data_IF_759150267031
#
_entry.id   IF_759150267031
#
_cell.length_a   1.000
_cell.length_b   1.000
_cell.length_c   1.000
_cell.angle_alpha   90.00
_cell.angle_beta   90.00
_cell.angle_gamma   90.00
#
_symmetry.space_group_name_H-M   'P 1'
#
loop_
_entity.id
_entity.type
_entity.pdbx_description
1 polymer ?
#
# COMPACT_ATOMS: atom_id res chain seq x y z
N UNK A 1 -13.60 -41.99 -33.12
CA UNK A 1 -13.94 -40.83 -33.27
C UNK A 1 -13.02 -39.97 -33.41
N UNK A 2 -12.11 -39.34 -34.32
CA UNK A 2 -11.46 -38.36 -33.90
C UNK A 2 -11.29 -37.16 -33.20
N UNK A 3 -10.56 -37.04 -32.13
CA UNK A 3 -10.35 -35.49 -31.17
C UNK A 3 -9.63 -34.45 -32.35
N UNK A 4 -10.63 -33.44 -32.33
CA UNK A 4 -10.07 -32.19 -33.32
C UNK A 4 -9.16 -31.45 -32.72
N UNK A 5 -7.78 -31.29 -33.55
CA UNK A 5 -6.80 -30.23 -33.06
C UNK A 5 -6.97 -29.13 -33.46
N UNK A 6 -7.31 -28.26 -32.68
CA UNK A 6 -7.26 -26.54 -32.63
C UNK A 6 -5.74 -26.10 -33.64
N UNK A 7 -6.10 -25.67 -35.01
CA UNK A 7 -5.68 -25.38 -35.71
C UNK A 7 -5.33 -22.98 -35.45
N UNK A 8 -4.17 -23.41 -34.53
CA UNK A 8 -3.93 -22.24 -34.40
C UNK A 8 -2.47 -21.75 -35.06
N UNK A 9 -2.38 -21.08 -35.79
CA UNK A 9 -1.12 -20.81 -36.58
C UNK A 9 -0.22 -19.42 -35.44
N UNK A 10 0.88 -20.19 -35.03
CA UNK A 10 2.00 -19.77 -34.36
C UNK A 10 2.84 -18.08 -35.29
N UNK A 11 2.89 -17.04 -34.99
CA UNK A 11 3.99 -16.77 -35.87
C UNK A 11 5.20 -16.52 -35.32
N UNK A 12 6.17 -16.53 -36.12
CA UNK A 12 7.84 -15.88 -35.25
C UNK A 12 7.93 -15.13 -34.80
N UNK A 13 8.28 -15.31 -33.55
CA UNK A 13 8.36 -14.30 -33.08
C UNK A 13 7.56 -14.38 -31.27
N UNK A 14 6.99 -15.66 -30.82
CA UNK A 14 6.85 -15.95 -29.90
C UNK A 14 7.10 -16.68 -28.67
N UNK A 15 7.71 -16.37 -27.42
CA UNK A 15 8.25 -16.80 -26.73
C UNK A 15 7.57 -17.85 -25.79
N UNK A 16 7.83 -18.88 -26.05
CA UNK A 16 6.99 -20.24 -24.96
C UNK A 16 6.95 -19.52 -23.84
N UNK A 17 5.75 -19.98 -23.49
CA UNK A 17 5.29 -19.66 -21.65
C UNK A 17 5.97 -20.69 -20.97
N UNK A 18 6.55 -20.68 -20.09
CA UNK A 18 7.47 -21.95 -19.25
C UNK A 18 6.07 -22.37 -18.38
N UNK A 19 6.26 -23.67 -18.48
CA UNK A 19 5.06 -24.55 -18.00
C UNK A 19 5.95 -25.07 -16.44
N UNK A 20 4.92 -24.71 -15.38
CA UNK A 20 5.33 -25.05 -13.66
C UNK A 20 5.47 -26.52 -14.13
N UNK A 21 6.69 -27.41 -13.15
CA UNK A 21 6.67 -28.51 -13.05
C UNK A 21 5.99 -29.22 -11.24
N UNK A 22 5.03 -29.76 -11.97
CA UNK A 22 4.27 -30.63 -10.93
C UNK A 22 5.17 -31.85 -9.95
N UNK A 23 5.81 -31.65 -9.33
CA UNK A 23 6.16 -32.55 -8.08
C UNK A 23 5.23 -33.03 -7.28
N UNK A 24 5.01 -34.29 -7.36
CA UNK A 24 4.54 -34.76 -6.57
C UNK A 24 5.02 -35.89 -5.36
N UNK A 25 4.91 -35.96 -4.11
CA UNK A 25 4.84 -36.70 -2.74
C UNK A 25 6.57 -36.91 -2.28
N UNK A 26 6.70 -36.95 -0.83
CA UNK A 26 7.43 -37.21 -0.13
C UNK A 26 7.97 -36.58 0.94
N UNK A 27 7.44 -36.09 2.59
CA UNK A 27 8.20 -36.00 3.48
C UNK A 27 9.19 -34.92 3.55
N UNK A 28 8.97 -33.52 4.67
CA UNK A 28 9.26 -32.42 5.26
C UNK A 28 8.76 -32.59 6.70
N UNK A 29 9.22 -32.06 7.71
CA UNK A 29 8.27 -31.55 8.82
C UNK A 29 8.64 -30.05 8.49
N UNK A 30 7.30 -29.18 9.35
CA UNK A 30 7.09 -27.92 8.77
C UNK A 30 8.13 -27.36 9.33
N UNK A 31 8.72 -26.44 8.36
CA UNK A 31 9.43 -25.26 8.69
C UNK A 31 8.97 -24.36 9.25
N UNK A 32 8.74 -23.86 10.72
CA UNK A 32 8.21 -22.42 10.67
C UNK A 32 8.35 -21.03 10.03
N UNK A 33 7.18 -21.11 9.12
CA UNK A 33 7.64 -20.03 8.34
C UNK A 33 7.95 -18.26 9.14
N UNK A 34 8.74 -17.66 9.27
CA UNK A 34 8.65 -16.31 9.33
C UNK A 34 8.05 -15.94 8.44
N UNK A 35 7.08 -14.44 9.50
CA UNK A 35 6.21 -13.83 8.47
C UNK A 35 6.44 -13.77 7.40
N UNK A 36 5.48 -13.87 6.79
CA UNK A 36 5.64 -13.56 5.11
C UNK A 36 3.88 -13.19 4.69
N UNK A 37 3.47 -11.78 5.03
CA UNK A 37 2.01 -11.75 5.00
C UNK A 37 2.05 -10.93 3.91
N UNK A 38 3.24 -10.55 3.02
CA UNK A 38 3.43 -9.64 1.91
C UNK A 38 3.36 -10.48 0.76
N UNK A 39 4.29 -11.63 0.74
CA UNK A 39 3.28 -12.39 -0.29
C UNK A 39 2.41 -13.28 -0.33
N UNK A 40 1.84 -13.33 0.59
CA UNK A 40 0.22 -13.44 0.36
C UNK A 40 -0.52 -12.50 0.03
N UNK A 41 -0.56 -11.00 -0.30
CA UNK A 41 -1.16 -10.06 -0.78
C UNK A 41 -0.95 -10.06 -1.63
N UNK A 42 0.21 -10.28 -2.81
CA UNK A 42 0.80 -10.42 -4.12
C UNK A 42 -0.10 -12.25 -4.46
N UNK A 43 0.06 -12.89 -4.00
CA UNK A 43 -0.56 -13.96 -4.16
C UNK A 43 -1.88 -14.00 -4.49
N UNK A 44 -2.52 -13.34 -3.64
CA UNK A 44 -4.56 -13.25 -3.11
C UNK A 44 -4.55 -12.26 -4.49
N UNK A 45 -4.38 -11.44 -4.71
CA UNK A 45 -4.64 -10.20 -5.45
C UNK A 45 -3.82 -10.72 -6.86
N UNK A 46 -2.61 -11.55 -7.10
CA UNK A 46 -2.91 -12.02 -8.33
C UNK A 46 -1.44 -10.57 -9.18
N UNK A 47 -0.77 -9.86 -7.91
CA UNK A 47 0.01 -9.08 -8.40
C UNK A 47 -1.14 -8.01 -9.30
N UNK A 48 -2.14 -7.46 -9.64
CA UNK A 48 -2.51 -6.30 -9.98
C UNK A 48 -2.58 -5.38 -9.05
N UNK A 49 -1.47 -4.20 -9.61
CA UNK A 49 -1.20 -3.12 -9.16
C UNK A 49 -2.88 -1.96 -9.21
N UNK A 50 -3.60 -2.30 -10.10
CA UNK A 50 -5.21 -1.69 -9.88
C UNK A 50 -5.95 -1.88 -8.72
N UNK A 51 -5.69 -3.52 -8.32
CA UNK A 51 -6.69 -4.16 -7.47
C UNK A 51 -6.64 -3.10 -6.00
N UNK A 52 -8.29 -3.19 -5.40
CA UNK A 52 -9.13 -2.54 -5.02
C UNK A 52 -8.47 -3.31 -3.25
N UNK A 53 -7.90 -3.11 -2.62
CA UNK A 53 -7.25 -3.67 -0.93
C UNK A 53 -8.19 -2.75 0.05
N UNK A 54 -8.48 -3.80 0.90
CA UNK A 54 -9.03 -3.15 1.86
C UNK A 54 -7.62 -2.68 3.34
N UNK A 55 -7.64 -1.31 3.46
CA UNK A 55 -6.41 -1.15 4.54
C UNK A 55 -6.65 -1.63 5.69
N UNK A 56 -5.07 -2.21 6.83
CA UNK A 56 -5.61 -2.25 7.95
C UNK A 56 -5.07 -1.42 9.04
N UNK A 57 -4.28 -0.96 8.48
CA UNK A 57 -3.70 0.54 9.31
C UNK A 57 -3.88 1.63 8.66
N UNK A 58 -4.08 2.49 9.26
CA UNK A 58 -4.81 3.96 8.51
C UNK A 58 -3.71 4.58 7.93
N UNK A 59 -2.06 4.28 8.01
CA UNK A 59 -0.97 4.87 7.33
C UNK A 59 -0.72 3.65 5.67
N UNK A 60 -1.68 3.16 5.50
CA UNK A 60 -1.91 2.07 4.13
C UNK A 60 -2.95 3.13 3.40
N UNK A 61 -3.34 4.12 3.99
CA UNK A 61 -4.94 5.07 3.38
C UNK A 61 -3.75 6.06 2.52
N UNK A 62 -3.11 5.50 1.67
CA UNK A 62 -2.22 6.59 0.60
C UNK A 62 -2.67 6.28 -0.66
N UNK A 63 -2.88 7.39 -1.36
CA UNK A 63 -3.36 7.16 -2.80
C UNK A 63 -4.36 7.17 -3.35
N UNK A 64 -4.65 6.50 -4.62
CA UNK A 64 -6.50 6.44 -4.98
C UNK A 64 -7.06 5.68 -3.83
N UNK A 65 -7.69 5.97 -3.27
CA UNK A 65 -8.68 5.51 -2.23
C UNK A 65 -10.51 5.56 -2.85
N UNK A 66 -11.34 4.01 -2.14
CA UNK A 66 -12.78 4.45 -2.42
C UNK A 66 -13.64 4.33 -1.34
N UNK A 67 -14.37 5.47 -0.70
CA UNK A 67 -14.84 5.58 0.58
C UNK A 67 -16.29 5.29 -0.12
N UNK A 68 -16.77 4.40 1.00
CA UNK A 68 -18.19 3.43 0.69
C UNK A 68 -18.64 3.20 2.23
N UNK A 69 -19.66 3.17 2.28
CA UNK A 69 -20.29 2.10 3.22
C UNK A 69 -21.63 1.29 2.90
N UNK A 70 -21.30 -0.33 2.90
CA UNK A 70 -22.32 -1.38 3.06
C UNK A 70 -23.21 -1.18 3.59
N UNK A 71 -24.46 -1.32 3.38
CA UNK A 71 -25.70 -1.32 3.32
C UNK A 71 -26.15 -2.88 3.43
N UNK A 72 -27.46 -2.83 4.33
CA UNK A 72 -27.84 -4.28 4.78
C UNK A 72 -28.57 -5.56 3.56
N UNK A 73 -28.81 -4.37 2.77
CA UNK A 73 -29.19 -5.11 1.49
C UNK A 73 -28.25 -5.26 0.18
N UNK A 74 -26.74 -5.20 0.12
CA UNK A 74 -25.69 -5.39 -0.16
C UNK A 74 -25.33 -4.33 -0.74
N UNK A 75 -25.96 -3.10 -1.56
CA UNK A 75 -25.67 -2.20 -1.91
C UNK A 75 -24.72 -1.13 -1.18
N UNK A 76 -24.08 -0.47 -1.82
CA UNK A 76 -22.86 0.24 -1.17
C UNK A 76 -23.30 1.65 -1.35
N UNK A 77 -23.28 2.35 -0.29
CA UNK A 77 -23.10 3.91 -0.46
C UNK A 77 -21.69 4.61 -0.78
N UNK A 78 -21.75 5.02 -1.52
CA UNK A 78 -20.51 5.83 -2.09
C UNK A 78 -20.18 7.03 -2.05
N UNK A 79 -19.42 7.58 -1.42
CA UNK A 79 -19.29 9.25 -1.44
C UNK A 79 -18.51 9.13 -2.66
N UNK A 80 -19.38 10.61 -3.18
CA UNK A 80 -19.07 10.92 -4.78
C UNK A 80 -18.87 12.26 -4.75
N UNK A 81 -18.63 12.77 -5.73
CA UNK A 81 -18.22 14.27 -5.71
C UNK A 81 -18.97 14.44 -7.08
N UNK A 82 -19.68 15.71 -6.68
CA UNK A 82 -20.68 16.41 -7.60
C UNK A 82 -20.10 17.39 -8.18
N UNK A 83 -19.12 17.05 -9.61
CA UNK A 83 -18.77 18.11 -10.49
C UNK A 83 -19.16 19.13 -10.42
N UNK A 84 -20.71 19.43 -11.26
CA UNK A 84 -21.15 21.17 -11.45
C UNK A 84 -21.65 21.62 -10.52
N UNK A 85 -21.66 20.85 -8.65
CA UNK A 85 -21.99 21.53 -7.62
C UNK A 85 -21.47 21.29 -6.92
N UNK A 86 -19.68 21.72 -6.89
CA UNK A 86 -18.75 21.46 -6.20
C UNK A 86 -19.38 20.68 -4.89
N UNK A 87 -20.11 19.95 -4.88
CA UNK A 87 -20.90 19.29 -3.86
C UNK A 87 -20.43 17.79 -3.26
N UNK A 88 -20.21 16.98 -2.33
CA UNK A 88 -20.28 15.94 -1.79
C UNK A 88 -21.25 15.20 -1.79
N UNK A 89 -22.10 14.48 -2.46
CA UNK A 89 -23.40 13.77 -2.42
C UNK A 89 -22.80 12.39 -2.06
N UNK A 90 -23.76 11.20 -1.53
CA UNK A 90 -23.45 10.03 -2.26
C UNK A 90 -24.52 9.11 -3.30
N UNK A 91 -23.91 8.57 -3.80
CA UNK A 91 -24.48 7.13 -4.62
C UNK A 91 -24.32 6.08 -4.51
N UNK A 92 -25.31 5.46 -4.37
CA UNK A 92 -25.28 3.67 -4.30
C UNK A 92 -24.84 3.30 -5.46
N UNK A 93 -24.29 2.54 -5.14
CA UNK A 93 -23.27 1.43 -6.33
C UNK A 93 -23.13 0.06 -5.50
N UNK A 94 -24.00 -0.60 -6.63
CA UNK A 94 -24.33 -2.23 -6.96
C UNK A 94 -23.30 -3.18 -6.93
N UNK A 95 -23.18 -4.39 -6.37
CA UNK A 95 -22.39 -4.92 -6.64
C UNK A 95 -22.17 -5.70 -8.33
N UNK A 96 -21.17 -5.97 -8.71
CA UNK A 96 -21.32 -6.59 -10.09
C UNK A 96 -21.89 -8.23 -9.52
N UNK A 97 -22.80 -7.82 -10.69
CA UNK A 97 -23.56 -9.54 -10.40
C UNK A 97 -22.85 -10.70 -11.44
N UNK A 98 -22.07 -11.72 -10.22
CA UNK A 98 -21.61 -12.66 -10.51
C UNK A 98 -22.32 -13.71 -11.48
N UNK A 99 -21.59 -14.43 -12.55
CA UNK A 99 -23.00 -15.49 -12.58
C UNK A 99 -22.65 -16.81 -12.03
N UNK A 100 -23.32 -17.77 -11.47
CA UNK A 100 -23.28 -18.55 -9.91
C UNK A 100 -22.05 -20.01 -11.05
N UNK A 101 -21.20 -19.69 -12.04
CA UNK A 101 -20.81 -21.01 -12.48
C UNK A 101 -19.26 -20.60 -12.41
N UNK A 102 -18.81 -19.38 -11.67
CA UNK A 102 -17.03 -18.90 -11.85
C UNK A 102 -16.67 -19.56 -11.00
N UNK A 103 -15.20 -20.11 -10.74
CA UNK A 103 -14.37 -20.70 -9.99
C UNK A 103 -14.39 -19.77 -8.93
N UNK A 104 -14.25 -20.10 -7.64
CA UNK A 104 -14.29 -19.61 -6.07
C UNK A 104 -12.77 -19.35 -5.99
N UNK A 105 -11.76 -18.90 -6.55
CA UNK A 105 -10.49 -18.14 -6.46
C UNK A 105 -10.51 -16.83 -6.17
N UNK A 106 -9.37 -16.51 -5.34
CA UNK A 106 -9.12 -15.64 -4.26
C UNK A 106 -9.01 -14.30 -5.57
N UNK A 107 -8.88 -14.27 -6.69
CA UNK A 107 -8.94 -13.24 -7.48
C UNK A 107 -10.80 -13.25 -8.15
N UNK A 108 -11.56 -14.12 -7.90
CA UNK A 108 -12.91 -14.19 -8.01
C UNK A 108 -13.97 -13.40 -6.83
N UNK A 109 -13.19 -13.18 -5.98
CA UNK A 109 -13.71 -12.62 -4.29
C UNK A 109 -13.53 -11.51 -4.50
N UNK A 110 -12.13 -11.34 -5.56
CA UNK A 110 -11.82 -9.84 -5.30
C UNK A 110 -12.91 -8.79 -6.69
N UNK A 111 -13.36 -9.58 -7.45
CA UNK A 111 -14.20 -9.75 -8.55
C UNK A 111 -15.50 -8.97 -8.03
N UNK A 112 -16.23 -9.93 -6.55
CA UNK A 112 -17.66 -9.48 -6.40
C UNK A 112 -16.83 -8.49 -5.19
N UNK A 113 -16.43 -7.94 -4.93
CA UNK A 113 -16.48 -6.92 -4.41
C UNK A 113 -16.76 -5.60 -4.93
N UNK A 114 -17.15 -4.22 -4.35
CA UNK A 114 -17.56 -3.26 -4.98
C UNK A 114 -16.42 -2.40 -5.18
N UNK A 115 -16.75 -1.67 -6.55
CA UNK A 115 -15.70 -1.52 -6.96
C UNK A 115 -15.98 0.19 -7.45
N UNK A 116 -15.02 1.08 -7.79
CA UNK A 116 -16.01 2.47 -8.37
C UNK A 116 -16.57 2.07 -9.51
N UNK A 117 -17.44 2.46 -9.73
CA UNK A 117 -17.79 2.89 -11.29
C UNK A 117 -17.74 4.04 -12.12
N UNK A 118 -17.49 5.44 -11.59
CA UNK A 118 -17.02 5.96 -11.90
C UNK A 118 -16.09 7.41 -11.00
N UNK A 119 -15.10 8.04 -11.65
CA UNK A 119 -13.91 8.64 -11.33
C UNK A 119 -14.28 9.45 -9.95
N UNK A 120 -15.47 9.85 -10.44
CA UNK A 120 -15.66 10.82 -9.06
C UNK A 120 -16.09 10.69 -8.01
N UNK A 121 -16.55 8.76 -7.92
CA UNK A 121 -16.37 8.24 -6.66
C UNK A 121 -14.92 8.06 -5.99
N UNK A 122 -13.85 8.01 -6.90
CA UNK A 122 -12.61 7.80 -6.44
C UNK A 122 -12.22 9.25 -6.13
N UNK A 123 -11.52 8.79 -4.42
CA UNK A 123 -10.65 10.20 -3.60
C UNK A 123 -9.31 9.63 -3.79
N UNK A 124 -8.72 10.93 -3.78
CA UNK A 124 -6.91 10.77 -3.91
C UNK A 124 -6.84 11.47 -1.67
N UNK A 125 -6.17 9.90 -1.07
CA UNK A 125 -5.74 10.57 0.09
C UNK A 125 -4.38 10.58 0.39
N UNK A 126 -3.97 11.79 0.60
CA UNK A 126 -2.63 12.23 1.46
C UNK A 126 -2.53 12.20 2.43
N UNK A 127 -1.20 11.63 2.97
CA UNK A 127 -1.14 11.34 4.32
C UNK A 127 0.01 12.87 4.92
N UNK A 128 -0.29 13.73 5.41
CA UNK A 128 -0.04 14.92 6.02
C UNK A 128 1.97 14.45 6.59
N UNK A 129 3.09 14.84 5.69
CA UNK A 129 4.26 15.11 6.63
C UNK A 129 4.28 15.62 7.99
N UNK A 130 4.72 14.34 9.05
CA UNK A 130 5.28 15.17 10.46
C UNK A 130 3.63 14.86 10.87
N UNK A 131 2.45 14.43 10.91
CA UNK A 131 1.27 14.26 11.53
C UNK A 131 0.34 13.45 11.05
N UNK A 132 -0.52 12.47 11.87
CA UNK A 132 -1.12 11.45 11.47
C UNK A 132 -2.55 12.24 10.99
N UNK A 133 -2.42 13.01 10.55
CA UNK A 133 -3.79 14.00 9.19
C UNK A 133 -3.64 13.37 7.86
N UNK A 134 -4.81 13.31 7.29
CA UNK A 134 -5.33 12.70 5.86
C UNK A 134 -5.82 13.96 4.82
N UNK A 135 -5.34 14.48 4.04
CA UNK A 135 -6.28 15.37 2.94
C UNK A 135 -6.39 14.23 2.18
N UNK A 136 -8.49 14.19 1.52
CA UNK A 136 -8.30 13.30 0.68
C UNK A 136 -9.15 14.81 -0.70
N UNK A 137 -8.54 14.00 -1.89
CA UNK A 137 -8.60 15.35 -3.12
C UNK A 137 -9.73 14.41 -4.10
N UNK A 138 -10.25 15.14 -4.76
CA UNK A 138 -11.86 15.09 -5.36
C UNK A 138 -10.77 14.98 -6.74
N UNK A 139 -11.47 14.22 -8.05
CA UNK A 139 -11.37 14.28 -9.54
C UNK A 139 -11.16 15.29 -10.04
N UNK A 140 -11.62 16.42 -9.33
CA UNK A 140 -11.23 17.83 -9.93
C UNK A 140 -9.98 18.14 -9.16
N UNK A 141 -9.62 18.01 -8.20
CA UNK A 141 -8.29 18.36 -7.66
C UNK A 141 -8.68 19.59 -6.67
N UNK A 142 -9.97 19.31 -5.87
CA UNK A 142 -10.38 20.10 -4.91
C UNK A 142 -10.32 19.39 -3.41
N UNK A 143 -10.40 19.36 -2.90
CA UNK A 143 -10.13 18.99 -1.56
C UNK A 143 -11.24 18.79 -0.69
N UNK A 144 -11.35 17.68 0.09
CA UNK A 144 -12.93 17.16 1.12
C UNK A 144 -13.00 18.12 2.27
N UNK A 145 -13.38 18.80 2.58
CA UNK A 145 -13.13 20.47 3.25
C UNK A 145 -14.66 19.99 4.62
N UNK A 146 -14.70 20.06 5.89
CA UNK A 146 -15.78 20.20 6.56
C UNK A 146 -15.78 21.56 7.21
N UNK A 147 -16.94 22.60 7.17
CA UNK A 147 -17.28 23.76 7.86
C UNK A 147 -17.24 23.58 9.75
N UNK A 148 -17.36 24.64 10.21
CA UNK A 148 -17.36 24.25 11.76
C UNK A 148 -19.08 23.98 12.27
N UNK A 149 -19.75 24.56 10.93
CA UNK A 149 -21.58 23.80 11.39
C UNK A 149 -21.47 22.12 11.14
N UNK A 150 -20.39 21.73 10.38
CA UNK A 150 -20.05 20.21 10.14
C UNK A 150 -21.08 19.94 8.69
N UNK A 151 -21.03 20.97 7.24
CA UNK A 151 -21.01 20.42 6.36
C UNK A 151 -19.89 21.11 5.08
N UNK A 152 -20.30 19.47 4.63
CA UNK A 152 -19.02 19.01 4.06
C UNK A 152 -19.14 19.25 2.64
N UNK A 153 -18.10 20.32 2.25
CA UNK A 153 -18.04 20.20 0.63
C UNK A 153 -16.44 19.94 -0.01
N UNK A 154 -15.95 20.24 -1.08
CA UNK A 154 -15.03 20.22 -2.04
C UNK A 154 -14.90 21.49 -2.73
N UNK A 155 -14.81 22.46 -2.21
CA UNK A 155 -14.57 23.74 -3.38
C UNK A 155 -12.93 24.10 -3.65
N UNK A 156 -12.48 23.98 -2.37
CA UNK A 156 -11.27 24.51 -2.16
C UNK A 156 -9.77 23.60 -2.99
N UNK A 157 -9.28 24.35 -3.42
CA UNK A 157 -8.05 23.53 -4.03
C UNK A 157 -6.35 23.57 -3.35
N UNK A 158 -6.55 24.64 -2.31
CA UNK A 158 -5.61 24.02 -1.17
C UNK A 158 -5.99 23.40 -0.22
N UNK A 159 -4.49 22.62 0.26
CA UNK A 159 -5.10 22.22 1.56
C UNK A 159 -4.68 23.04 2.79
N UNK A 160 -5.74 23.20 3.61
CA UNK A 160 -6.04 24.22 4.79
C UNK A 160 -6.28 22.92 6.29
N UNK A 161 -6.88 23.75 6.99
CA UNK A 161 -7.23 23.48 8.29
C UNK A 161 -8.44 22.42 8.42
N UNK A 162 -9.22 23.31 7.33
CA UNK A 162 -10.71 22.63 7.35
C UNK A 162 -10.65 21.16 6.29
N UNK A 163 -9.96 20.85 5.52
CA UNK A 163 -9.51 20.16 4.34
C UNK A 163 -8.74 18.58 5.07
N UNK A 164 -8.00 18.95 6.97
CA UNK A 164 -7.51 17.92 7.12
C UNK A 164 -8.65 16.93 8.08
N UNK A 165 -8.18 15.20 7.38
CA UNK A 165 -8.93 14.46 8.72
C UNK A 165 -8.03 13.61 9.21
N UNK A 166 -8.91 13.24 10.30
CA UNK A 166 -8.12 12.46 11.41
C UNK A 166 -9.08 11.15 10.99
N UNK A 167 -7.88 9.65 10.27
CA UNK A 167 -8.83 8.48 10.40
C UNK A 167 -8.28 7.68 11.50
N UNK A 168 -9.34 7.04 12.22
CA UNK A 168 -9.78 6.18 12.98
C UNK A 168 -10.08 4.72 13.34
N UNK A 169 -9.16 3.98 13.20
CA UNK A 169 -9.90 2.34 12.66
C UNK A 169 -11.14 2.61 13.90
N UNK A 170 -12.10 1.56 13.57
CA UNK A 170 -12.99 0.65 14.32
C UNK A 170 -13.25 -0.18 14.31
N UNK A 171 -13.10 -1.10 15.65
CA UNK A 171 -13.62 -2.26 15.74
C UNK A 171 -14.72 -2.79 16.36
N UNK A 172 -15.70 -3.68 16.36
CA UNK A 172 -16.62 -3.88 17.26
C UNK A 172 -16.03 -4.47 18.27
N UNK A 173 -14.98 -4.73 18.97
CA UNK A 173 -14.14 -5.63 19.72
C UNK A 173 -13.56 -4.79 20.24
N UNK A 174 -13.46 -4.24 21.60
CA UNK A 174 -12.95 -2.98 22.25
C UNK A 174 -11.36 -3.51 22.30
N UNK A 175 -10.40 -2.90 21.51
CA UNK A 175 -9.26 -2.86 20.93
C UNK A 175 -8.34 -1.41 21.65
N UNK A 176 -6.84 -1.72 21.91
CA UNK A 176 -6.62 0.13 22.48
C UNK A 176 -6.21 0.56 21.38
N UNK A 177 -6.18 0.07 19.85
CA UNK A 177 -5.70 0.77 19.18
C UNK A 177 -7.16 1.03 17.93
N UNK A 178 -8.10 1.08 18.57
CA UNK A 178 -9.63 1.21 17.77
C UNK A 178 -10.44 1.81 18.32
N UNK A 179 -11.10 2.59 18.04
CA UNK A 179 -12.57 2.83 18.59
C UNK A 179 -13.22 1.99 18.60
N UNK A 180 -14.11 1.57 19.81
CA UNK A 180 -15.40 0.83 19.56
C UNK A 180 -16.50 1.48 18.82
N UNK A 181 -16.79 0.48 17.78
CA UNK A 181 -18.29 0.74 16.97
C UNK A 181 -19.14 0.04 16.61
N UNK A 182 -19.75 -0.19 15.94
CA UNK A 182 -21.20 -0.79 15.44
C UNK A 182 -20.25 -1.74 14.50
N UNK A 183 -19.46 -1.64 13.50
CA UNK A 183 -19.09 -2.30 12.98
C UNK A 183 -17.48 -1.93 12.36
N UNK A 184 -16.93 -2.96 12.01
CA UNK A 184 -15.38 -3.03 11.19
C UNK A 184 -15.17 -1.68 10.59
N UNK A 185 -14.24 -0.59 10.42
CA UNK A 185 -14.02 0.03 9.39
C UNK A 185 -13.18 0.92 9.78
N UNK A 186 -13.55 2.33 9.16
CA UNK A 186 -12.83 3.53 9.40
C UNK A 186 -13.85 5.07 9.77
N UNK A 187 -13.31 5.89 10.98
CA UNK A 187 -14.06 7.45 10.80
C UNK A 187 -13.43 8.16 10.74
N UNK A 188 -13.98 9.13 10.28
CA UNK A 188 -13.19 10.05 9.49
C UNK A 188 -13.43 11.37 10.43
N UNK A 189 -12.77 11.92 11.18
CA UNK A 189 -12.60 13.15 12.15
C UNK A 189 -12.01 14.44 11.10
N UNK A 190 -13.33 15.31 11.36
CA UNK A 190 -12.80 16.93 10.90
C UNK A 190 -11.63 17.13 12.25
N UNK A 191 -10.93 18.57 11.43
CA UNK A 191 -10.78 19.64 12.24
C UNK A 191 -11.14 20.24 13.87
N UNK A 192 -12.99 19.78 13.59
CA UNK A 192 -13.46 20.49 14.00
C UNK A 192 -13.51 19.50 15.54
N UNK A 193 -13.52 18.35 15.06
CA UNK A 193 -13.56 17.13 16.22
C UNK A 193 -15.04 16.42 15.63
N UNK A 194 -15.70 16.21 15.02
CA UNK A 194 -16.96 16.17 14.44
C UNK A 194 -16.61 14.91 13.37
N UNK A 195 -17.19 14.09 13.46
CA UNK A 195 -17.40 13.05 12.66
C UNK A 195 -17.82 12.77 11.44
N UNK A 196 -17.44 12.67 10.48
CA UNK A 196 -18.11 12.12 8.73
C UNK A 196 -18.94 11.18 8.88
N UNK A 197 -20.61 11.56 8.34
CA UNK A 197 -21.80 10.78 9.21
C UNK A 197 -22.64 10.84 7.54
N UNK A 198 -23.40 9.70 6.89
CA UNK A 198 -24.51 10.04 6.12
C UNK A 198 -25.37 10.30 6.77
N UNK A 199 -26.17 11.33 6.70
CA UNK A 199 -27.23 12.03 7.08
C UNK A 199 -28.55 11.59 5.53
N UNK A 200 -29.47 10.60 6.66
CA UNK A 200 -30.41 9.85 6.24
C UNK A 200 -31.39 11.14 6.21
N UNK A 201 -31.81 11.41 4.75
CA UNK A 201 -33.21 12.70 5.14
C UNK A 201 -34.37 12.09 5.75
N UNK A 202 -34.68 12.91 6.77
CA UNK A 202 -36.00 12.59 7.49
C UNK A 202 -37.00 12.57 6.39
N UNK A 203 -37.13 13.28 5.52
CA UNK A 203 -37.79 13.32 4.36
C UNK A 203 -37.79 12.44 3.13
N UNK A 204 -38.86 11.07 2.98
CA UNK A 204 -39.28 10.09 1.97
C UNK A 204 -38.82 11.00 0.59
N UNK A 205 -38.71 12.00 0.11
CA UNK A 205 -38.67 12.64 -0.99
C UNK A 205 -37.17 13.12 -1.26
N UNK A 206 -36.74 13.20 -0.45
CA UNK A 206 -34.82 13.53 -0.83
C UNK A 206 -34.21 12.22 -1.19
N UNK A 207 -34.50 11.75 -3.00
CA UNK A 207 -33.55 10.41 -2.67
C UNK A 207 -32.02 10.69 -3.30
N UNK A 208 -31.46 11.84 -1.90
CA UNK A 208 -29.97 12.21 -2.07
C UNK A 208 -29.64 11.86 -0.84
N UNK A 209 -28.93 11.30 -0.22
CA UNK A 209 -28.28 11.28 1.17
C UNK A 209 -26.89 12.31 1.17
N UNK A 210 -27.89 13.16 1.88
CA UNK A 210 -26.12 14.51 2.21
C UNK A 210 -25.33 13.52 3.07
N UNK A 211 -24.24 14.22 2.95
CA UNK A 211 -22.79 14.03 4.20
C UNK A 211 -22.79 15.22 5.17
N UNK A 212 -22.75 14.28 6.51
CA UNK A 212 -22.31 15.67 6.99
C UNK A 212 -21.16 15.43 7.97
N UNK A 213 -20.73 16.53 8.82
CA UNK A 213 -19.44 15.95 9.59
C UNK A 213 -20.14 16.80 11.35
N UNK A 214 -20.98 16.65 11.55
CA UNK A 214 -21.59 17.37 12.99
C UNK A 214 -21.65 16.16 14.11
N UNK A 215 -21.38 14.87 13.95
CA UNK A 215 -21.43 14.11 14.98
C UNK A 215 -20.46 14.23 16.22
N UNK A 216 -20.72 14.13 17.21
CA UNK A 216 -19.77 14.10 18.37
C UNK A 216 -18.84 12.40 18.67
N UNK A 217 -19.46 11.12 18.16
CA UNK A 217 -19.52 9.93 18.11
C UNK A 217 -19.29 9.14 16.73
N UNK A 218 -18.84 8.16 16.57
CA UNK A 218 -18.55 7.26 15.58
C UNK A 218 -20.34 6.69 15.66
N UNK A 219 -20.98 7.18 15.14
CA UNK A 219 -22.43 6.33 14.73
C UNK A 219 -22.69 5.20 14.09
N UNK A 220 -23.27 4.00 13.68
CA UNK A 220 -23.39 3.71 12.71
C UNK A 220 -23.22 4.52 10.89
N UNK A 221 -23.62 4.99 10.56
CA UNK A 221 -23.76 5.81 9.51
C UNK A 221 -22.67 7.26 9.23
N UNK A 222 -21.67 6.58 10.64
CA UNK A 222 -20.28 7.50 10.58
C UNK A 222 -19.17 6.91 10.27
N UNK A 223 -19.03 5.22 10.54
CA UNK A 223 -17.90 4.48 9.72
C UNK A 223 -18.36 3.92 8.41
N UNK A 224 -16.77 4.20 7.87
CA UNK A 224 -16.88 3.98 5.94
C UNK A 224 -15.94 2.99 6.22
N UNK A 225 -16.21 2.01 5.21
CA UNK A 225 -15.07 1.39 4.49
C UNK A 225 -14.57 1.64 3.53
N UNK A 226 -13.00 1.64 3.71
CA UNK A 226 -12.16 2.30 2.92
C UNK A 226 -11.57 1.29 1.72
N UNK A 227 -11.36 1.26 0.84
CA UNK A 227 -10.41 0.60 -0.07
C UNK A 227 -9.62 1.41 -1.28
N UNK A 228 -8.19 0.98 -1.09
CA UNK A 228 -7.07 1.20 -1.65
C UNK A 228 -6.46 0.74 -3.12
N UNK A 229 -5.73 1.47 -3.85
CA UNK A 229 -5.20 0.47 -4.73
C UNK A 229 -3.72 -0.53 -3.88
N UNK A 230 -3.77 -1.72 -4.36
CA UNK A 230 -2.87 -2.30 -3.89
C UNK A 230 -1.40 -2.07 -3.80
N UNK A 231 -1.04 -1.83 -4.73
CA UNK A 231 0.36 -1.18 -5.20
C UNK A 231 0.80 0.26 -4.67
N UNK A 232 -0.50 1.37 -3.62
CA UNK A 232 0.15 1.82 -3.06
C UNK A 232 0.50 1.47 -1.50
N UNK A 233 -0.55 0.78 -0.68
CA UNK A 233 -0.81 -0.25 0.24
C UNK A 233 0.59 -1.09 0.20
N UNK A 234 0.98 -1.58 -0.91
CA UNK A 234 2.49 -2.42 -0.87
C UNK A 234 3.50 -1.80 -0.78
N UNK A 235 3.51 -0.54 -1.74
CA UNK A 235 4.64 0.47 -0.76
C UNK A 235 4.83 1.25 -0.27
N UNK A 236 3.80 1.49 0.72
CA UNK A 236 3.70 1.40 2.68
C UNK A 236 4.18 0.43 3.11
N UNK A 237 4.07 -0.24 2.98
CA UNK A 237 4.63 -1.52 3.47
C UNK A 237 5.73 -2.04 3.51
N UNK A 238 6.46 -1.73 2.32
CA UNK A 238 7.62 -1.57 1.84
C UNK A 238 8.64 -0.56 2.35
N UNK A 239 8.52 0.74 2.83
CA UNK A 239 8.88 1.93 3.27
C UNK A 239 9.14 1.64 4.83
N UNK A 240 7.53 1.25 5.34
CA UNK A 240 7.76 0.79 6.87
C UNK A 240 8.92 0.01 7.12
N UNK A 241 8.92 -1.07 5.82
CA UNK A 241 10.42 -2.23 6.27
C UNK A 241 11.18 -1.49 6.47
N UNK A 242 11.59 -0.63 5.22
CA UNK A 242 12.83 0.27 5.57
C UNK A 242 13.26 0.88 6.79
N UNK A 243 12.16 1.37 7.07
CA UNK A 243 12.60 2.40 8.26
C UNK A 243 12.67 1.37 9.07
N UNK A 244 11.78 0.83 9.76
CA UNK A 244 12.21 -0.09 10.62
C UNK A 244 13.42 -1.07 10.66
N UNK A 245 13.87 -1.74 8.93
CA UNK A 245 15.75 -2.56 9.01
C UNK A 245 16.58 -1.51 9.25
N UNK A 246 16.32 0.15 9.76
CA UNK A 246 18.01 0.57 9.31
C UNK A 246 18.78 -0.25 10.95
N UNK A 247 20.19 -0.34 10.74
CA UNK A 247 20.37 -1.24 9.77
C UNK A 247 20.84 -3.08 10.42
N UNK A 248 19.56 -3.12 11.24
CA UNK A 248 19.60 -4.46 11.18
C UNK A 248 19.47 -5.35 10.39
N UNK A 249 18.90 -5.08 9.26
CA UNK A 249 19.27 -5.96 8.33
C UNK A 249 19.88 -7.40 8.33
N UNK A 250 19.33 -8.47 8.07
CA UNK A 250 20.17 -9.65 8.32
C UNK A 250 21.12 -9.58 7.48
N UNK A 251 22.58 -9.09 7.47
CA UNK A 251 23.53 -8.47 6.58
C UNK A 251 23.51 -9.90 5.98
N UNK A 252 23.49 -9.94 4.36
CA UNK A 252 23.17 -11.26 3.38
C UNK A 252 24.42 -11.14 1.97
N UNK A 253 24.50 -11.88 2.18
CA UNK A 253 26.21 -12.10 0.80
C UNK A 253 25.20 -11.77 -0.47
N UNK A 254 23.84 -12.12 -0.43
CA UNK A 254 22.76 -11.49 -1.77
C UNK A 254 23.42 -10.66 -2.04
N UNK A 255 22.93 -9.77 -0.89
CA UNK A 255 22.63 -8.22 -0.45
C UNK A 255 23.72 -7.51 -0.89
N UNK A 256 24.98 -8.28 -0.59
CA UNK A 256 26.49 -7.58 -1.14
C UNK A 256 26.89 -7.67 -2.72
N UNK A 257 26.41 -8.93 -3.16
CA UNK A 257 26.65 -9.06 -3.98
C UNK A 257 25.75 -8.00 -5.17
N UNK A 258 24.66 -7.63 -5.01
CA UNK A 258 24.24 -6.75 -5.55
C UNK A 258 24.01 -5.43 -5.40
N UNK A 259 24.83 -4.79 -4.27
CA UNK A 259 25.40 -3.50 -3.68
C UNK A 259 26.59 -3.55 -4.77
N UNK A 260 27.63 -4.31 -4.82
CA UNK A 260 28.90 -4.29 -5.26
C UNK A 260 28.45 -4.08 -7.11
N UNK A 261 27.88 -4.85 -7.65
CA UNK A 261 27.26 -4.95 -8.93
C UNK A 261 26.90 -3.50 -8.89
N UNK A 262 25.41 -2.47 -8.29
CA UNK A 262 25.11 -1.50 -8.59
C UNK A 262 26.78 -0.21 -8.68
N UNK A 263 27.49 -0.67 -7.87
CA UNK A 263 28.46 0.30 -7.51
C UNK A 263 29.43 -0.04 -8.76
N UNK A 264 29.59 -0.84 -9.72
CA UNK A 264 30.33 -0.97 -10.50
C UNK A 264 30.27 0.21 -11.41
N UNK A 265 29.21 0.42 -11.56
CA UNK A 265 29.20 1.79 -12.69
C UNK A 265 29.57 3.48 -12.63
N UNK A 266 30.37 3.40 -11.09
CA UNK A 266 31.00 4.53 -10.81
C UNK A 266 32.09 4.62 -10.63
N UNK A 267 32.82 3.55 -10.61
CA UNK A 267 34.72 3.54 -10.49
C UNK A 267 34.88 2.64 -11.91
N UNK A 268 35.18 3.75 -12.74
CA UNK A 268 36.41 3.86 -14.01
C UNK A 268 36.30 1.92 -14.38
N UNK A 269 35.41 1.20 -14.80
CA UNK A 269 35.63 -0.46 -15.15
C UNK A 269 36.35 -1.10 -14.24
N UNK A 270 37.06 -0.66 -13.19
CA UNK A 270 37.77 -1.84 -12.23
C UNK A 270 36.61 -2.20 -11.81
N UNK A 271 36.69 -3.78 -11.64
CA UNK A 271 35.59 -4.80 -11.06
C UNK A 271 36.63 -5.10 -9.61
N UNK A 272 36.51 -4.39 -8.08
CA UNK A 272 37.00 -4.95 -7.21
C UNK A 272 36.97 -5.91 -7.60
N UNK A 273 37.87 -7.33 -7.67
CA UNK A 273 37.30 -9.00 -7.80
C UNK A 273 38.16 -9.22 -6.48
N UNK A 274 37.23 -9.73 -6.21
CA UNK A 274 36.82 -10.60 -4.69
C UNK A 274 37.43 -11.72 -4.38
N UNK A 275 38.98 -11.42 -3.31
CA UNK A 275 39.52 -12.33 -3.26
C UNK A 275 39.21 -13.53 -2.78
N UNK A 276 39.38 -14.49 -2.91
CA UNK A 276 38.31 -15.81 -2.78
C UNK A 276 38.35 -16.15 -1.08
N UNK A 277 39.95 -15.72 -0.52
CA UNK A 277 39.72 -15.89 1.13
C UNK A 277 38.77 -14.62 1.46
N UNK A 278 38.29 -13.88 1.39
CA UNK A 278 37.38 -12.92 1.69
C UNK A 278 35.91 -13.75 1.84
N UNK A 279 35.86 -14.46 1.16
CA UNK A 279 34.46 -15.34 0.86
C UNK A 279 34.27 -16.48 1.81
N UNK A 280 35.76 -16.85 1.97
CA UNK A 280 35.79 -17.64 3.43
C UNK A 280 35.23 -17.28 4.64
N UNK A 281 36.00 -15.93 4.79
CA UNK A 281 35.59 -15.25 5.87
C UNK A 281 34.21 -14.99 6.40
N UNK A 282 33.30 -14.56 5.13
CA UNK A 282 32.47 -14.11 4.82
C UNK A 282 31.13 -15.33 5.89
N UNK A 283 31.79 -16.78 5.01
CA UNK A 283 30.98 -17.83 4.80
C UNK A 283 31.15 -18.52 6.83
N UNK A 284 32.36 -17.82 7.61
CA UNK A 284 32.46 -18.22 8.72
C UNK A 284 31.45 -17.42 9.93
N UNK A 285 32.23 -16.10 9.41
CA UNK A 285 30.95 -15.10 10.20
C UNK A 285 29.41 -15.03 10.20
N UNK A 286 29.39 -15.71 8.98
CA UNK A 286 28.18 -15.76 9.11
C UNK A 286 27.70 -17.31 9.85
N UNK A 287 28.66 -18.20 9.84
CA UNK A 287 28.33 -19.26 10.63
C UNK A 287 28.08 -18.83 12.42
N UNK A 288 28.82 -18.16 12.80
CA UNK A 288 28.92 -17.68 13.93
C UNK A 288 28.18 -16.45 14.15
N UNK A 289 27.76 -16.16 13.38
CA UNK A 289 26.54 -14.96 13.68
C UNK A 289 26.93 -13.54 13.65
N UNK A 290 28.43 -13.36 13.05
CA UNK A 290 28.73 -11.84 13.17
C UNK A 290 29.56 -11.59 12.03
N UNK A 291 28.21 -11.32 11.04
CA UNK A 291 28.20 -11.45 9.58
C UNK A 291 28.31 -10.07 9.04
N UNK A 292 27.41 -8.97 10.43
CA UNK A 292 27.29 -7.83 10.29
C UNK A 292 28.42 -6.92 9.95
N UNK A 293 29.78 -7.53 11.15
CA UNK A 293 30.85 -6.71 12.11
C UNK A 293 31.63 -7.35 10.39
N UNK A 294 32.18 -8.35 10.19
CA UNK A 294 32.71 -8.92 9.17
C UNK A 294 32.32 -7.68 7.73
N UNK A 295 31.53 -7.75 7.52
CA UNK A 295 31.25 -7.27 6.28
C UNK A 295 31.21 -5.00 6.83
N UNK A 296 31.11 -4.83 7.75
CA UNK A 296 31.32 -3.20 8.26
C UNK A 296 33.19 -3.07 8.04
N UNK A 297 33.75 -4.36 8.42
CA UNK A 297 35.20 -4.06 7.88
C UNK A 297 36.00 -4.32 7.12
N UNK A 298 35.34 -5.73 6.37
CA UNK A 298 35.46 -5.15 4.85
C UNK A 298 35.01 -4.06 3.91
N UNK A 299 33.51 -3.10 4.24
CA UNK A 299 33.70 -1.62 3.84
C UNK A 299 34.55 -0.97 4.31
N UNK A 300 35.18 -1.01 5.51
CA UNK A 300 36.65 -0.14 5.65
C UNK A 300 37.39 -0.38 4.84
N UNK A 301 37.97 -1.55 4.94
CA UNK A 301 39.06 -1.67 4.19
C UNK A 301 38.81 -1.60 2.62
N UNK A 302 37.96 -1.54 1.73
CA UNK A 302 37.65 -1.09 0.48
C UNK A 302 37.64 0.14 0.51
N UNK A 303 37.46 1.05 1.07
CA UNK A 303 37.13 2.50 1.26
C UNK A 303 38.98 2.71 1.43
N UNK A 304 40.14 2.78 -0.15
CA UNK A 304 40.90 3.16 0.46
C UNK A 304 41.08 4.66 0.10
N UNK A 305 41.66 5.50 1.28
CA UNK A 305 41.39 6.95 1.26
C UNK A 305 42.45 7.32 0.33
N UNK A 306 42.22 7.99 -1.33
CA UNK A 306 42.60 8.50 -2.24
C UNK A 306 43.27 9.75 -1.81
N UNK A 307 42.95 10.33 -0.92
CA UNK A 307 43.65 11.95 -0.47
C UNK A 307 43.94 11.79 0.91
N UNK A 308 44.43 10.63 1.97
CA UNK A 308 44.78 11.02 3.30
C UNK A 308 46.23 11.02 3.22
N UNK A 309 47.22 10.58 1.97
CA UNK A 309 48.55 10.35 2.52
C UNK A 309 49.14 12.18 1.46
N UNK A 310 49.12 12.92 2.64
CA UNK A 310 49.64 14.35 2.33
C UNK A 310 51.38 13.44 2.97
N UNK A 311 52.04 13.16 1.55
CA UNK A 311 53.55 13.31 2.35
C UNK A 311 54.39 13.88 3.61
N UNK A 312 54.63 13.71 4.41
CA UNK A 312 55.87 14.52 5.12
C UNK A 312 57.09 15.19 4.15
N UNK A 313 57.20 16.43 4.18
CA UNK A 313 57.98 17.50 3.68
C UNK A 313 58.72 17.71 2.75
N UNK A 314 58.17 18.71 2.05
CA UNK A 314 58.63 19.32 0.78
C UNK A 314 58.13 21.14 0.87
N UNK A 315 59.59 21.67 2.02
CA UNK A 315 59.23 22.88 1.92
C UNK A 315 59.94 23.42 0.27
N UNK A 316 59.14 24.55 -0.46
CA UNK A 316 60.21 25.08 -1.35
C UNK A 316 60.99 25.95 -0.82
N UNK A 317 62.14 26.22 -1.40
CA UNK A 317 63.49 27.26 -0.68
C UNK A 317 62.86 28.34 -1.33
N UNK A 318 63.46 29.35 -0.65
CA UNK A 318 63.22 30.87 -1.15
C UNK A 318 63.83 31.70 -2.35
#
# INVERSE_FOLDING_TARGET
MAAGRSLRLTFKGDKPKRKRSKSSDGTRPPKRAPANADESDAEMYGGDDQAWVTPETPGEVTGPCFVHQLGENGSASALNFHAPLSQVETTTVEPPSLPDDWPDDGATLAAAEVTPQTIYQVWVATQLPMSDKWTLKSAQGTFLACDRYGEVTATNEARGPQEEWTLQPVDTVPNESALVGPRRGFALQSHYGGYLTLDEPKDDHARRRRVRADASAPTAGGVWDLRVQWKYRHAHRQMQRKSTAAPASRASLLDEAKLSLSRQGWTAGTTAQLPQESRRELLRAQREGRLAEAMLDRRSKLKSDKYAKALPGCCPPR
#
